data_IF_169502668198
#
_entry.id   IF_169502668198
#
_cell.length_a   1.000
_cell.length_b   1.000
_cell.length_c   1.000
_cell.angle_alpha   90.00
_cell.angle_beta   90.00
_cell.angle_gamma   90.00
#
_symmetry.space_group_name_H-M   'P 1'
#
loop_
_entity.id
_entity.type
_entity.pdbx_description
1 polymer ?
#
# COMPACT_ATOMS: atom_id res chain seq x y z
N UNK A 1 8.58 -6.02 -18.20
CA UNK A 1 7.32 -5.54 -16.83
C UNK A 1 7.35 -4.03 -16.48
N UNK A 2 6.33 -3.47 -16.59
CA UNK A 2 6.48 -2.32 -16.72
C UNK A 2 6.07 -1.94 -14.59
N UNK A 3 7.52 -0.70 -14.43
CA UNK A 3 7.67 -0.76 -13.15
C UNK A 3 7.89 1.38 -12.66
N UNK A 4 6.77 1.82 -13.63
CA UNK A 4 6.62 3.16 -13.26
C UNK A 4 5.52 3.32 -14.08
N UNK A 5 4.97 3.88 -13.20
CA UNK A 5 3.35 4.53 -12.55
C UNK A 5 3.27 5.74 -11.45
N UNK A 6 2.50 6.22 -12.33
CA UNK A 6 1.73 7.66 -11.94
C UNK A 6 1.01 8.08 -10.24
N UNK A 7 0.97 7.14 -9.84
CA UNK A 7 0.14 7.03 -8.59
C UNK A 7 -0.56 5.82 -8.44
N UNK A 8 -1.18 5.69 -7.09
CA UNK A 8 -1.83 4.03 -6.66
C UNK A 8 -2.94 3.77 -7.59
N UNK A 9 -3.90 4.75 -8.00
CA UNK A 9 -4.57 4.69 -8.88
C UNK A 9 -4.29 3.48 -10.23
N UNK A 10 -3.29 4.39 -10.91
CA UNK A 10 -2.27 4.08 -12.21
C UNK A 10 -2.00 2.35 -11.92
N UNK A 11 -1.24 2.21 -10.50
CA UNK A 11 -0.83 0.83 -10.07
C UNK A 11 -1.70 -0.31 -10.05
N UNK A 12 -2.66 -0.07 -9.31
CA UNK A 12 -3.50 -1.00 -9.29
C UNK A 12 -4.52 -1.64 -10.38
N UNK A 13 -4.70 -0.40 -11.16
CA UNK A 13 -5.37 -0.54 -12.57
C UNK A 13 -4.85 -1.28 -13.18
N UNK A 14 -3.18 -1.43 -13.59
CA UNK A 14 -2.49 -1.86 -14.58
C UNK A 14 -2.09 -3.84 -13.67
N UNK A 15 -2.23 -3.65 -12.45
CA UNK A 15 -1.84 -4.97 -11.65
C UNK A 15 -3.35 -5.87 -12.34
N UNK A 16 -4.25 -5.20 -12.21
CA UNK A 16 -5.93 -5.90 -12.42
C UNK A 16 -5.61 -6.15 -13.63
N UNK A 17 -5.26 -5.28 -14.53
CA UNK A 17 -5.35 -5.41 -16.32
C UNK A 17 -4.40 -6.76 -16.59
N UNK A 18 -3.24 -7.04 -15.96
CA UNK A 18 -2.23 -8.05 -15.95
C UNK A 18 -2.72 -9.23 -15.18
N UNK A 19 -3.38 -9.17 -14.56
CA UNK A 19 -4.02 -10.26 -13.77
C UNK A 19 -3.27 -10.68 -12.25
N UNK A 20 -2.65 -9.75 -11.64
CA UNK A 20 -1.55 -9.37 -10.96
C UNK A 20 -1.91 -9.12 -9.51
N UNK A 21 -3.42 -8.81 -9.69
CA UNK A 21 -3.77 -7.73 -8.90
C UNK A 21 -3.90 -8.58 -7.53
N UNK A 22 -3.97 -10.03 -7.24
CA UNK A 22 -4.62 -11.00 -6.27
C UNK A 22 -3.11 -11.02 -5.53
N UNK A 23 -2.07 -11.31 -6.69
CA UNK A 23 -0.60 -11.54 -5.82
C UNK A 23 -0.45 -10.30 -5.26
N UNK A 24 -0.43 -8.97 -5.96
CA UNK A 24 -0.06 -7.50 -5.11
C UNK A 24 -0.81 -7.60 -3.71
N UNK A 25 -2.44 -8.18 -3.82
CA UNK A 25 -2.43 -7.79 -2.28
C UNK A 25 -2.30 -8.74 -1.26
N UNK A 26 -1.86 -10.29 -1.62
CA UNK A 26 -1.06 -11.12 -1.18
C UNK A 26 -0.03 -10.96 -0.70
N UNK A 27 0.65 -10.80 -1.16
CA UNK A 27 2.08 -9.87 -0.87
C UNK A 27 2.16 -9.13 0.65
N UNK A 28 1.24 -7.76 0.19
CA UNK A 28 0.62 -6.77 0.95
C UNK A 28 0.40 -7.25 2.41
N UNK A 29 -0.40 -8.54 2.29
CA UNK A 29 -1.28 -8.87 3.48
C UNK A 29 -0.20 -9.77 4.21
N UNK A 30 0.79 -10.38 3.55
CA UNK A 30 2.14 -11.13 4.39
C UNK A 30 2.88 -10.21 5.19
N UNK A 31 2.68 -8.79 4.52
CA UNK A 31 3.76 -7.86 5.26
C UNK A 31 3.39 -7.27 6.31
N UNK A 32 1.63 -6.85 6.49
CA UNK A 32 1.04 -6.99 7.53
C UNK A 32 1.12 -7.44 8.50
N UNK A 33 0.76 -8.66 8.23
CA UNK A 33 0.90 -10.02 9.39
C UNK A 33 2.06 -10.33 9.92
N UNK A 34 3.35 -9.88 9.32
CA UNK A 34 4.49 -9.58 9.23
C UNK A 34 5.07 -8.91 10.57
N UNK A 35 4.35 -7.61 10.04
CA UNK A 35 4.64 -6.43 11.26
C UNK A 35 3.64 -6.29 12.41
N UNK A 36 2.54 -7.49 12.30
CA UNK A 36 1.79 -8.02 13.08
C UNK A 36 1.07 -6.49 13.39
N UNK A 37 -0.04 -6.71 12.23
CA UNK A 37 -1.38 -5.45 12.40
C UNK A 37 -2.04 -6.23 11.32
N UNK A 38 -3.54 -6.13 11.56
CA UNK A 38 -4.67 -6.50 11.01
C UNK A 38 -4.69 -6.08 9.41
N UNK A 39 -4.69 -7.01 8.65
CA UNK A 39 -5.31 -6.61 6.93
C UNK A 39 -6.18 -5.87 6.87
N UNK A 40 -6.34 -4.34 6.38
CA UNK A 40 -7.77 -3.63 6.04
C UNK A 40 -8.59 -4.24 5.10
N UNK A 41 -8.37 -4.86 4.43
CA UNK A 41 -8.92 -5.25 3.17
C UNK A 41 -9.62 -6.33 3.02
N UNK A 42 -10.87 -6.11 4.42
CA UNK A 42 -11.84 -7.41 4.50
C UNK A 42 -12.61 -7.26 3.72
N UNK A 43 -12.97 -8.09 2.53
CA UNK A 43 -14.06 -8.54 2.01
C UNK A 43 -13.52 -7.88 0.28
N UNK A 44 -11.98 -7.22 -0.04
CA UNK A 44 -11.69 -6.61 -1.13
C UNK A 44 -11.16 -7.91 -1.77
N UNK A 45 -11.08 -9.07 -1.59
CA UNK A 45 -10.62 -9.88 -2.25
C UNK A 45 -11.73 -11.04 -2.67
N UNK A 46 -12.52 -10.31 -3.80
CA UNK A 46 -13.47 -11.17 -4.21
C UNK A 46 -12.98 -11.79 -5.77
N UNK A 47 -13.86 -11.96 -6.39
CA UNK A 47 -13.82 -12.44 -7.74
C UNK A 47 -13.60 -11.58 -8.66
N UNK A 48 -14.44 -9.85 -8.53
CA UNK A 48 -14.04 -8.83 -9.04
C UNK A 48 -13.77 -7.45 -7.83
N UNK A 49 -12.44 -7.54 -7.23
CA UNK A 49 -12.23 -6.70 -5.98
C UNK A 49 -12.40 -5.05 -6.86
N UNK A 50 -13.17 -4.30 -6.01
CA UNK A 50 -13.11 -3.05 -6.02
C UNK A 50 -11.81 -2.30 -6.22
N UNK A 51 -11.09 -1.70 -7.13
CA UNK A 51 -10.27 -1.07 -6.67
C UNK A 51 -10.20 0.10 -6.13
N UNK A 52 -11.48 1.32 -6.23
CA UNK A 52 -11.75 2.03 -5.36
C UNK A 52 -11.59 2.03 -4.15
N UNK A 53 -12.22 0.91 -3.85
CA UNK A 53 -12.57 0.59 -2.21
C UNK A 53 -10.98 0.36 -1.29
N UNK A 54 -10.03 -0.72 -2.66
CA UNK A 54 -8.99 -1.05 -1.97
C UNK A 54 -8.16 -0.32 -1.77
N UNK A 55 -7.87 1.49 -2.13
CA UNK A 55 -7.36 2.45 -2.45
C UNK A 55 -7.64 2.83 -1.15
N UNK A 56 -9.02 3.23 -1.35
CA UNK A 56 -9.42 3.76 -0.07
C UNK A 56 -9.47 3.44 1.51
N UNK A 57 -9.72 2.20 1.54
CA UNK A 57 -9.12 0.87 2.56
C UNK A 57 -7.44 1.46 3.03
N UNK A 58 -6.91 1.44 1.73
CA UNK A 58 -5.42 1.62 1.97
C UNK A 58 -4.92 3.05 2.86
N UNK A 59 -5.38 3.83 2.08
CA UNK A 59 -5.29 5.06 2.61
C UNK A 59 -5.84 5.35 4.02
N UNK A 60 -6.96 5.19 4.63
CA UNK A 60 -7.24 5.37 5.67
C UNK A 60 -6.44 4.49 6.98
N UNK A 61 -6.15 3.07 6.21
CA UNK A 61 -5.25 2.14 7.03
C UNK A 61 -3.73 2.96 7.35
N UNK A 62 -3.37 3.43 6.41
CA UNK A 62 -1.56 4.22 6.90
C UNK A 62 -2.22 5.71 7.34
N UNK A 63 -3.15 6.40 7.27
CA UNK A 63 -3.19 7.43 8.01
C UNK A 63 -3.84 7.02 9.37
N UNK A 64 -4.19 6.08 9.75
CA UNK A 64 -4.47 5.81 11.19
C UNK A 64 -3.24 5.24 11.60
N UNK A 65 -2.64 4.34 11.04
CA UNK A 65 -1.35 3.99 11.62
C UNK A 65 0.21 5.01 12.13
N UNK A 66 -0.42 6.14 10.67
CA UNK A 66 0.63 7.66 10.80
C UNK A 66 0.39 8.46 12.36
N UNK A 67 -0.91 8.37 12.66
CA UNK A 67 -1.99 9.59 13.53
C UNK A 67 -2.07 8.75 14.71
N UNK A 68 -1.91 7.70 14.51
CA UNK A 68 -2.98 7.04 16.09
C UNK A 68 -1.95 5.60 16.61
N UNK A 69 -0.70 5.04 15.68
CA UNK A 69 0.04 3.77 15.84
C UNK A 69 1.26 4.02 15.21
N UNK A 70 2.03 5.02 15.43
CA UNK A 70 3.33 4.98 14.94
C UNK A 70 4.49 4.17 14.50
N UNK A 71 4.50 3.53 16.10
CA UNK A 71 5.22 2.33 15.99
C UNK A 71 4.71 1.13 15.28
N UNK A 72 3.70 0.72 15.01
CA UNK A 72 3.06 -0.29 14.39
C UNK A 72 3.16 0.62 12.29
N UNK A 73 3.20 1.50 12.25
CA UNK A 73 3.42 2.14 10.75
C UNK A 73 5.07 2.02 10.72
N UNK A 74 5.90 2.25 11.18
CA UNK A 74 7.49 1.95 11.33
C UNK A 74 7.84 0.51 11.14
N UNK A 75 7.37 -0.48 11.93
CA UNK A 75 7.09 -1.55 11.89
C UNK A 75 6.33 -2.62 10.21
N UNK A 76 5.47 -1.86 9.80
CA UNK A 76 4.95 -2.24 8.52
C UNK A 76 5.93 -1.34 7.63
N UNK A 77 6.75 -0.72 7.27
CA UNK A 77 7.35 0.01 6.93
C UNK A 77 8.72 -0.99 6.28
N UNK A 78 9.14 -1.52 7.87
CA UNK A 78 9.96 -2.58 7.83
C UNK A 78 10.04 -3.28 7.15
N UNK A 79 8.86 -4.22 7.08
CA UNK A 79 7.99 -5.84 6.77
C UNK A 79 7.81 -5.46 5.25
N UNK A 80 7.55 -4.21 4.73
CA UNK A 80 7.16 -3.72 3.65
C UNK A 80 9.25 -3.53 2.68
N UNK A 81 9.84 -2.82 3.33
CA UNK A 81 11.15 -3.02 3.01
C UNK A 81 11.34 -1.94 1.59
N UNK A 82 11.04 -0.66 2.20
CA UNK A 82 10.48 0.49 1.67
C UNK A 82 11.76 1.30 2.05
N UNK A 83 12.63 1.72 1.06
CA UNK A 83 13.78 2.39 0.93
C UNK A 83 13.85 3.71 1.34
N UNK A 84 14.44 3.95 2.42
CA UNK A 84 14.22 5.66 2.93
C UNK A 84 14.40 6.74 1.84
N UNK A 85 14.91 6.33 0.70
CA UNK A 85 15.43 7.43 -0.39
C UNK A 85 14.10 8.02 -1.21
N UNK A 86 13.16 6.67 -0.91
CA UNK A 86 11.24 7.01 -1.58
C UNK A 86 10.64 7.94 -0.38
N UNK A 87 11.28 7.82 0.74
CA UNK A 87 10.32 9.62 1.30
C UNK A 87 10.93 10.88 1.31
N UNK A 88 11.61 11.03 0.54
CA UNK A 88 12.53 12.46 0.36
C UNK A 88 11.79 13.73 -0.35
N UNK A 89 10.86 12.95 -0.73
CA UNK A 89 10.18 13.43 -2.00
C UNK A 89 8.58 13.75 -1.33
N UNK A 90 8.22 13.41 -0.27
CA UNK A 90 6.98 13.45 0.74
C UNK A 90 6.43 14.16 0.97
N UNK A 91 5.41 15.16 0.69
CA UNK A 91 4.93 16.33 1.70
C UNK A 91 4.72 16.08 3.10
N UNK A 92 5.25 16.37 3.88
CA UNK A 92 4.60 16.02 5.09
C UNK A 92 3.74 16.90 5.99
N UNK A 93 3.34 18.30 5.28
CA UNK A 93 2.17 18.93 5.99
C UNK A 93 0.85 18.88 6.07
N UNK A 94 0.40 17.77 5.32
CA UNK A 94 -0.89 16.90 5.72
C UNK A 94 -0.73 15.75 5.55
N UNK A 95 -1.54 15.06 6.68
CA UNK A 95 -1.61 13.68 7.17
C UNK A 95 -2.01 12.91 6.12
N UNK A 96 -3.10 13.33 5.60
CA UNK A 96 -4.21 12.56 4.61
C UNK A 96 -2.92 12.55 3.11
N UNK A 97 -2.58 13.41 2.60
CA UNK A 97 -1.33 13.51 1.22
C UNK A 97 -0.32 12.65 2.02
N UNK A 98 0.03 12.51 3.06
CA UNK A 98 1.25 11.75 3.44
C UNK A 98 0.71 10.61 3.28
N UNK A 99 0.00 10.02 3.85
CA UNK A 99 -1.07 8.78 3.80
C UNK A 99 -1.18 8.10 1.99
N UNK A 100 -1.91 9.20 1.94
CA UNK A 100 -1.89 8.50 -0.03
C UNK A 100 -0.38 8.76 -0.80
N UNK A 101 0.63 9.27 -0.55
CA UNK A 101 1.86 9.01 -0.58
C UNK A 101 2.21 7.58 -0.39
N UNK A 102 2.49 7.47 0.75
CA UNK A 102 2.75 6.57 1.75
C UNK A 102 2.43 4.98 0.51
N UNK A 103 0.65 5.03 0.87
CA UNK A 103 0.15 4.00 -0.29
C UNK A 103 0.89 3.54 -1.73
N UNK A 104 1.06 4.39 -2.08
CA UNK A 104 1.75 4.45 -3.55
C UNK A 104 3.03 3.58 -3.37
N UNK A 105 3.94 4.37 -2.38
CA UNK A 105 5.28 3.95 -2.27
C UNK A 105 4.74 1.84 -1.71
N UNK A 106 3.96 1.95 -0.93
CA UNK A 106 4.06 0.24 -0.53
C UNK A 106 3.80 -0.16 -1.51
N UNK A 107 2.52 0.36 -2.24
CA UNK A 107 2.59 -0.73 -3.54
C UNK A 107 3.31 -0.85 -4.54
N UNK A 108 4.24 -0.01 -4.63
CA UNK A 108 5.46 0.32 -6.10
C UNK A 108 6.84 -0.95 -5.37
N UNK A 109 6.48 -0.99 -3.72
CA UNK A 109 7.21 -1.76 -3.69
C UNK A 109 6.84 -3.35 -3.46
N UNK A 110 5.87 -3.28 -3.43
CA UNK A 110 4.98 -4.86 -3.12
C UNK A 110 4.69 -5.00 -4.65
N UNK A 111 4.41 -4.08 -5.62
CA UNK A 111 4.67 -4.77 -6.95
C UNK A 111 6.08 -5.19 -7.43
N UNK A 112 7.34 -4.94 -6.75
CA UNK A 112 8.41 -5.38 -7.36
C UNK A 112 8.88 -6.42 -6.93
N UNK A 113 8.25 -7.09 -5.47
CA UNK A 113 8.51 -8.49 -4.78
C UNK A 113 7.42 -9.33 -5.88
N UNK A 114 6.54 -9.67 -6.53
CA UNK A 114 5.66 -10.18 -7.19
C UNK A 114 6.21 -10.51 -8.83
#
# INVERSE_FOLDING_TARGET
MKTTFTDAKDLLGHAAESGRLKLLLSQLQKDYERANISFPLHGAIGPEPDRARILQDLNESFYFLLMERFDQYLNLMYAVDVPEREFKGVDVTDAVEVATQVTFLVLKREWMKI
#
